data_IF_848264152008
#
_entry.id   IF_848264152008
#
_cell.length_a   1.000
_cell.length_b   1.000
_cell.length_c   1.000
_cell.angle_alpha   90.00
_cell.angle_beta   90.00
_cell.angle_gamma   90.00
#
_symmetry.space_group_name_H-M   'P 1'
#
loop_
_entity.id
_entity.type
_entity.pdbx_description
1 polymer ?
#
# COMPACT_ATOMS: atom_id res chain seq x y z
N UNK A 1 -14.54 -8.65 -5.54
CA UNK A 1 -14.65 -8.94 -6.84
C UNK A 1 -15.70 -9.30 -7.87
N UNK A 2 -16.76 -9.91 -7.04
CA UNK A 2 -18.47 -9.98 -7.86
C UNK A 2 -18.98 -8.57 -8.28
N UNK A 3 -18.12 -7.53 -7.20
CA UNK A 3 -19.66 -6.47 -7.30
C UNK A 3 -18.94 -5.45 -8.26
N UNK A 4 -17.32 -5.78 -8.49
CA UNK A 4 -16.59 -4.82 -8.97
C UNK A 4 -16.68 -5.24 -10.75
N UNK A 5 -16.77 -6.99 -10.77
CA UNK A 5 -16.96 -7.50 -12.54
C UNK A 5 -18.44 -6.85 -12.69
N UNK A 6 -19.72 -6.92 -11.90
CA UNK A 6 -20.61 -6.28 -11.98
C UNK A 6 -21.43 -5.02 -12.47
N UNK A 7 -19.82 -4.10 -11.84
CA UNK A 7 -20.05 -2.57 -12.15
C UNK A 7 -19.46 -2.26 -13.68
N UNK A 8 -18.14 -3.20 -13.76
CA UNK A 8 -17.48 -3.45 -14.84
C UNK A 8 -17.65 -3.59 -16.62
N UNK A 9 -18.90 -5.01 -15.95
CA UNK A 9 -19.89 -5.71 -17.05
C UNK A 9 -20.97 -4.49 -17.83
N UNK A 10 -21.61 -4.01 -16.41
CA UNK A 10 -22.64 -2.90 -17.09
C UNK A 10 -22.14 -1.86 -17.76
N UNK A 11 -21.06 -1.40 -17.52
CA UNK A 11 -20.61 -0.41 -18.03
C UNK A 11 -20.04 -0.20 -19.38
N UNK A 12 -19.94 -2.11 -20.31
CA UNK A 12 -19.71 -2.40 -21.68
C UNK A 12 -18.23 -2.40 -21.49
N UNK A 13 -17.51 -2.64 -20.32
CA UNK A 13 -15.96 -2.85 -20.32
C UNK A 13 -15.50 -3.95 -21.25
N UNK A 14 -14.22 -3.93 -21.79
CA UNK A 14 -13.96 -4.55 -22.54
C UNK A 14 -13.55 -6.40 -21.35
N UNK A 15 -14.50 -7.29 -21.65
CA UNK A 15 -13.78 -8.59 -20.93
C UNK A 15 -12.31 -8.91 -20.86
N UNK A 16 -11.23 -8.25 -21.63
CA UNK A 16 -9.86 -8.74 -21.18
C UNK A 16 -9.71 -7.48 -20.02
N UNK A 17 -9.93 -6.20 -20.25
CA UNK A 17 -9.80 -5.24 -18.72
C UNK A 17 -10.72 -5.85 -17.94
N UNK A 18 -11.56 -6.37 -17.90
CA UNK A 18 -12.72 -6.95 -16.45
C UNK A 18 -11.64 -7.99 -15.84
N UNK A 19 -11.15 -8.87 -16.73
CA UNK A 19 -10.42 -9.79 -16.07
C UNK A 19 -9.28 -9.43 -15.33
N UNK A 20 -8.58 -8.53 -15.91
CA UNK A 20 -7.40 -7.74 -15.76
C UNK A 20 -7.57 -6.95 -14.37
N UNK A 21 -8.76 -6.42 -14.42
CA UNK A 21 -9.01 -5.76 -13.18
C UNK A 21 -9.59 -6.22 -12.03
N UNK A 22 -10.26 -7.21 -12.25
CA UNK A 22 -11.17 -8.57 -11.33
C UNK A 22 -9.85 -9.11 -10.82
N UNK A 23 -9.07 -9.71 -11.42
CA UNK A 23 -7.57 -10.11 -11.30
C UNK A 23 -6.51 -9.68 -10.24
N UNK A 24 -6.63 -7.90 -10.56
CA UNK A 24 -5.98 -7.40 -9.38
C UNK A 24 -6.61 -6.86 -7.88
N UNK A 25 -7.65 -6.48 -8.38
CA UNK A 25 -8.61 -6.91 -7.24
C UNK A 25 -8.05 -8.13 -5.81
N UNK A 26 -8.65 -9.44 -6.94
CA UNK A 26 -8.64 -10.43 -6.01
C UNK A 26 -7.05 -10.33 -5.52
N UNK A 27 -6.15 -10.09 -5.75
CA UNK A 27 -4.45 -10.28 -5.58
C UNK A 27 -4.07 -9.42 -4.80
N UNK A 28 -4.57 -8.26 -4.08
CA UNK A 28 -4.01 -6.93 -3.70
C UNK A 28 -3.68 -6.50 -2.15
N UNK A 29 -4.53 -8.05 -1.57
CA UNK A 29 -4.64 -7.94 0.30
C UNK A 29 -3.64 -8.71 0.75
N UNK A 30 -3.35 -8.25 1.90
CA UNK A 30 -1.90 -8.51 2.51
C UNK A 30 -1.66 -10.00 2.80
N UNK A 31 -2.42 -10.43 3.09
CA UNK A 31 -2.72 -12.19 3.66
C UNK A 31 -2.81 -13.27 2.59
N UNK A 32 -2.84 -13.13 1.26
CA UNK A 32 -2.88 -13.31 -0.18
C UNK A 32 -2.35 -13.18 -1.29
N UNK A 33 -2.39 -11.83 -1.28
CA UNK A 33 -1.91 -10.91 -2.69
C UNK A 33 -0.61 -11.28 -2.77
N UNK A 34 -0.54 -11.15 -4.06
CA UNK A 34 0.79 -11.61 -5.39
C UNK A 34 0.15 -10.42 -6.85
N UNK A 35 1.31 -10.05 -6.68
CA UNK A 35 1.59 -8.96 -8.06
C UNK A 35 1.50 -9.67 -9.21
N UNK A 36 0.26 -10.36 -9.68
CA UNK A 36 0.22 -11.31 -10.74
C UNK A 36 0.72 -10.49 -12.33
N UNK A 37 0.27 -9.68 -12.22
CA UNK A 37 0.76 -8.78 -13.24
C UNK A 37 0.80 -7.08 -12.87
N UNK A 38 1.27 -6.69 -13.78
CA UNK A 38 1.43 -4.82 -13.81
C UNK A 38 0.76 -4.17 -13.14
N UNK A 39 -0.74 -4.66 -13.26
CA UNK A 39 -1.82 -3.95 -12.99
C UNK A 39 -1.88 -4.29 -11.39
N UNK A 40 -2.24 -5.42 -11.52
CA UNK A 40 -2.20 -6.09 -9.76
C UNK A 40 -1.27 -5.19 -8.92
N UNK A 41 0.25 -5.12 -9.31
CA UNK A 41 1.31 -4.44 -8.83
C UNK A 41 1.43 -2.98 -8.14
N UNK A 42 0.62 -2.28 -8.74
CA UNK A 42 0.23 -1.14 -9.33
C UNK A 42 -0.54 -0.94 -8.30
N UNK A 43 -1.65 -1.93 -8.43
CA UNK A 43 -2.56 -1.69 -7.27
C UNK A 43 -2.11 -2.11 -5.42
N UNK A 44 -1.68 -2.66 -5.70
CA UNK A 44 -0.95 -3.19 -4.21
C UNK A 44 -0.05 -2.00 -4.03
N UNK A 45 0.64 -0.93 -4.31
CA UNK A 45 1.81 -0.21 -4.43
C UNK A 45 0.84 0.93 -3.75
N UNK A 46 0.21 1.71 -4.25
CA UNK A 46 -1.45 2.47 -4.63
C UNK A 46 -1.86 1.91 -2.95
N UNK A 47 -2.42 1.21 -2.97
CA UNK A 47 -3.22 0.60 -1.51
C UNK A 47 -2.21 0.40 -0.34
N UNK A 48 -1.04 -0.18 -0.47
CA UNK A 48 -0.27 -0.31 0.62
C UNK A 48 0.61 0.78 1.20
N UNK A 49 0.57 1.47 0.03
CA UNK A 49 1.73 2.92 1.07
C UNK A 49 0.62 4.04 1.48
N UNK A 50 -0.81 3.85 1.28
CA UNK A 50 -1.55 4.57 2.09
C UNK A 50 -1.68 4.58 3.32
N UNK A 51 -0.63 4.62 4.30
CA UNK A 51 -0.70 4.87 5.52
C UNK A 51 -0.30 6.10 6.35
N UNK A 52 -1.23 6.65 6.77
CA UNK A 52 -1.59 8.26 7.51
C UNK A 52 -2.51 8.02 7.98
N UNK A 53 -2.83 9.21 8.76
CA UNK A 53 -3.49 9.59 10.31
C UNK A 53 -5.28 9.66 9.65
N UNK A 54 -5.30 10.27 8.49
CA UNK A 54 -6.64 10.65 8.26
C UNK A 54 -7.10 9.43 7.35
N UNK A 55 -6.39 7.86 7.68
CA UNK A 55 -6.98 6.95 7.53
C UNK A 55 -7.79 6.27 8.40
N UNK A 56 -7.35 6.26 9.93
CA UNK A 56 -8.05 6.17 11.08
C UNK A 56 -9.83 6.81 11.35
N UNK A 57 -10.43 5.89 11.76
CA UNK A 57 -11.76 6.06 10.99
C UNK A 57 -12.50 6.37 12.89
N UNK A 58 -11.20 5.44 13.80
CA UNK A 58 -11.56 5.69 15.49
C UNK A 58 -11.74 7.27 15.75
N UNK A 59 -12.62 7.80 16.71
CA UNK A 59 -12.09 9.02 16.88
C UNK A 59 -11.65 9.43 18.37
N UNK A 60 -11.41 7.99 19.18
CA UNK A 60 -11.16 8.26 20.70
C UNK A 60 -10.08 7.64 20.81
N UNK A 61 -9.20 8.12 20.84
CA UNK A 61 -7.63 7.68 20.98
C UNK A 61 -7.21 6.79 22.37
N UNK A 62 -8.16 6.73 23.35
CA UNK A 62 -8.47 5.84 24.39
C UNK A 62 -8.67 4.82 23.96
N UNK A 63 -9.28 4.17 22.60
CA UNK A 63 -9.99 2.95 22.37
C UNK A 63 -9.31 2.36 21.28
N UNK A 64 -7.83 3.41 21.13
CA UNK A 64 -7.05 2.91 19.95
C UNK A 64 -6.43 1.68 20.17
N UNK A 65 -6.36 0.18 18.98
CA UNK A 65 -5.46 -0.26 18.91
C UNK A 65 -4.43 0.13 18.47
N UNK A 66 -3.61 -1.07 18.37
CA UNK A 66 -2.16 -0.67 17.38
C UNK A 66 -2.12 -0.37 16.20
N UNK A 67 -2.94 -0.72 15.19
CA UNK A 67 -3.20 -0.41 13.60
C UNK A 67 -3.76 0.98 14.07
N UNK A 68 -4.55 1.65 14.83
CA UNK A 68 -5.29 2.78 15.00
C UNK A 68 -3.77 3.49 15.28
N UNK A 69 -2.74 3.55 16.03
CA UNK A 69 -2.00 4.07 16.93
C UNK A 69 -0.89 4.28 15.65
N UNK A 70 -0.46 2.97 14.90
CA UNK A 70 0.82 3.33 13.94
C UNK A 70 0.24 3.79 12.73
N UNK A 71 -1.11 4.04 12.54
CA UNK A 71 -1.87 4.85 11.16
C UNK A 71 -1.81 6.11 11.40
N UNK A 72 -2.05 6.76 13.19
CA UNK A 72 -2.42 8.02 13.37
C UNK A 72 -1.13 8.58 13.82
N UNK A 73 -0.09 8.03 13.63
CA UNK A 73 1.43 8.43 14.02
C UNK A 73 2.02 8.68 12.62
N UNK A 74 1.63 8.24 11.19
CA UNK A 74 2.25 8.50 10.15
C UNK A 74 1.31 9.81 9.50
N UNK A 75 1.77 11.08 9.55
CA UNK A 75 1.42 12.41 9.02
C UNK A 75 1.51 12.28 7.99
N UNK A 76 2.17 12.02 7.19
CA UNK A 76 2.24 11.73 5.42
C UNK A 76 3.08 10.59 4.83
N UNK A 77 2.39 10.42 3.88
CA UNK A 77 3.18 9.23 3.14
C UNK A 77 3.26 9.59 1.41
N UNK A 78 4.29 9.47 1.10
CA UNK A 78 4.36 9.98 -0.33
C UNK A 78 5.29 8.56 -1.00
N UNK A 79 4.66 8.33 -1.90
CA UNK A 79 4.95 7.19 -3.16
C UNK A 79 5.31 7.95 -3.76
N UNK A 80 6.88 7.42 -5.17
CA UNK A 80 7.22 8.42 -5.76
C UNK A 80 8.38 7.54 -6.71
N UNK A 81 8.30 7.51 -7.93
CA UNK A 81 9.24 7.03 -8.94
C UNK A 81 10.44 8.11 -9.51
N UNK A 82 11.31 7.31 -9.40
CA UNK A 82 12.33 8.25 -10.11
C UNK A 82 12.07 8.85 -11.90
N UNK A 83 12.67 9.50 -12.24
CA UNK A 83 13.26 10.10 -13.59
C UNK A 83 13.53 8.83 -14.31
N UNK A 84 14.67 7.81 -13.80
CA UNK A 84 14.56 7.03 -14.56
C UNK A 84 13.92 5.40 -14.65
N UNK A 85 12.61 5.62 -14.23
CA UNK A 85 11.87 4.50 -13.86
C UNK A 85 12.47 3.21 -13.74
N UNK A 86 13.47 3.48 -12.70
CA UNK A 86 14.34 2.34 -12.09
C UNK A 86 13.72 2.10 -10.34
N UNK A 87 13.42 3.12 -9.54
CA UNK A 87 13.43 3.21 -8.58
C UNK A 87 12.18 3.97 -7.86
N UNK A 88 11.17 2.62 -7.44
CA UNK A 88 10.01 3.19 -6.26
C UNK A 88 10.41 3.50 -5.07
N UNK A 89 9.90 4.88 -4.79
CA UNK A 89 10.32 5.30 -3.01
C UNK A 89 9.50 5.75 -2.58
N UNK A 90 9.10 5.02 -1.28
CA UNK A 90 8.08 5.33 -0.51
C UNK A 90 8.47 6.23 1.15
N UNK A 91 8.08 7.38 1.42
CA UNK A 91 8.43 8.13 1.60
C UNK A 91 7.49 8.13 3.58
N UNK A 92 7.48 8.05 4.50
CA UNK A 92 7.07 8.35 5.46
C UNK A 92 7.28 9.02 6.63
N UNK A 93 6.65 10.03 7.16
CA UNK A 93 6.91 10.65 8.32
C UNK A 93 5.89 10.16 9.38
N UNK A 94 6.86 9.65 10.13
CA UNK A 94 6.16 9.44 11.60
C UNK A 94 5.89 10.24 12.89
N UNK A 95 5.25 10.47 13.38
CA UNK A 95 5.11 11.81 14.77
C UNK A 95 5.51 10.13 15.87
N UNK A 96 6.44 10.13 16.51
CA UNK A 96 7.04 9.02 17.34
C UNK A 96 6.56 9.27 18.66
N UNK A 97 5.34 10.39 18.91
CA UNK A 97 4.69 10.76 20.15
C UNK A 97 3.21 9.82 20.19
N UNK A 98 2.98 9.32 19.13
CA UNK A 98 1.99 8.33 18.83
C UNK A 98 2.31 6.93 18.54
N UNK A 99 3.27 6.70 18.19
CA UNK A 99 4.16 5.25 17.72
C UNK A 99 5.33 5.13 17.30
N UNK A 100 5.86 4.30 17.72
CA UNK A 100 7.45 3.94 17.27
C UNK A 100 7.60 3.40 15.61
N UNK A 101 8.76 3.59 15.51
CA UNK A 101 9.40 3.07 14.22
C UNK A 101 9.40 1.51 14.37
N UNK A 102 9.37 0.94 15.10
CA UNK A 102 9.13 -0.39 15.59
C UNK A 102 7.94 -0.78 15.71
N UNK A 103 6.74 -0.46 15.95
CA UNK A 103 5.57 -0.50 16.15
C UNK A 103 5.06 -0.23 14.29
N UNK A 104 5.66 0.41 13.53
CA UNK A 104 5.38 0.64 12.44
C UNK A 104 5.73 -0.92 11.48
N UNK A 105 6.96 -1.36 11.88
CA UNK A 105 7.22 -2.29 11.63
C UNK A 105 6.72 -3.92 12.12
N UNK A 106 6.25 -3.69 13.03
CA UNK A 106 5.63 -4.94 13.65
C UNK A 106 4.45 -5.42 13.10
N UNK A 107 3.67 -3.98 12.74
CA UNK A 107 2.15 -3.72 11.85
C UNK A 107 2.50 -4.40 10.60
N UNK A 108 3.43 -3.43 9.61
CA UNK A 108 3.05 -3.09 8.46
C UNK A 108 4.36 -3.91 7.74
N UNK A 109 5.41 -4.70 8.18
CA UNK A 109 6.16 -5.42 7.62
C UNK A 109 5.87 -6.21 6.62
N UNK A 110 4.74 -7.15 6.67
CA UNK A 110 3.90 -7.71 5.47
C UNK A 110 3.46 -6.77 4.31
N UNK A 111 3.13 -5.76 4.53
CA UNK A 111 2.35 -4.71 3.75
C UNK A 111 4.23 -4.38 2.87
N UNK A 112 5.30 -3.90 3.71
CA UNK A 112 6.49 -3.62 3.00
C UNK A 112 6.93 -4.51 2.11
N UNK A 113 6.56 -5.70 2.38
CA UNK A 113 7.73 -6.87 1.59
C UNK A 113 6.30 -7.17 0.58
N UNK A 114 5.10 -6.78 0.35
CA UNK A 114 4.57 -6.81 -0.33
C UNK A 114 4.89 -5.84 -2.10
N UNK A 115 4.67 -4.67 -1.35
CA UNK A 115 5.08 -3.78 -1.77
C UNK A 115 6.38 -3.15 -2.84
N UNK A 116 7.55 -4.66 -2.23
CA UNK A 116 8.74 -4.64 -2.58
C UNK A 116 8.80 -5.57 -3.60
N UNK A 117 7.81 -6.97 -3.41
CA UNK A 117 7.47 -7.74 -4.56
C UNK A 117 6.85 -6.99 -5.86
N UNK A 118 5.39 -6.35 -5.69
CA UNK A 118 4.93 -5.48 -6.61
C UNK A 118 5.90 -4.47 -7.47
N UNK A 119 6.80 -3.91 -6.78
CA UNK A 119 8.14 -3.03 -7.55
C UNK A 119 8.79 -3.55 -8.39
N UNK A 120 9.38 -5.20 -7.56
CA UNK A 120 9.61 -5.90 -8.59
C UNK A 120 9.64 -6.56 -9.65
N UNK A 121 7.94 -6.55 -9.95
CA UNK A 121 7.31 -7.07 -11.05
C UNK A 121 7.53 -6.10 -11.91
N UNK A 122 7.12 -4.52 -11.39
CA UNK A 122 7.43 -3.51 -12.32
C UNK A 122 8.67 -3.26 -12.72
N UNK A 123 9.82 -3.97 -12.56
CA UNK A 123 10.90 -3.74 -12.95
C UNK A 123 11.29 -2.64 -11.95
N UNK A 124 11.58 -2.19 -11.11
CA UNK A 124 11.53 -1.07 -10.14
C UNK A 124 12.41 -1.50 -8.90
N UNK A 125 13.23 -0.91 -8.09
CA UNK A 125 13.83 -1.43 -7.08
C UNK A 125 12.99 -0.62 -5.99
N UNK A 126 12.40 -0.96 -5.07
CA UNK A 126 11.78 -0.69 -3.65
C UNK A 126 12.68 0.30 -2.88
N UNK A 127 12.22 1.05 -2.49
CA UNK A 127 13.22 1.91 -1.38
C UNK A 127 11.99 2.81 -0.18
N UNK A 128 12.28 2.55 1.07
CA UNK A 128 11.80 2.68 1.98
C UNK A 128 12.20 3.80 2.78
N UNK A 129 12.07 4.94 2.99
CA UNK A 129 12.53 5.95 4.30
C UNK A 129 11.47 6.34 5.41
N UNK A 130 11.60 6.62 6.45
CA UNK A 130 10.94 6.95 7.50
C UNK A 130 11.75 7.93 8.30
N UNK A 131 10.94 8.80 8.17
CA UNK A 131 11.56 10.34 9.02
C UNK A 131 12.77 10.78 8.85
N UNK A 132 13.33 10.78 7.08
CA UNK A 132 14.03 10.78 6.29
C UNK A 132 15.54 9.96 6.40
N UNK A 133 15.23 8.93 6.74
CA UNK A 133 16.13 7.68 7.18
C UNK A 133 15.91 6.75 6.31
N UNK A 134 16.82 6.04 5.70
CA UNK A 134 16.70 5.21 4.49
C UNK A 134 16.70 3.80 5.76
N UNK A 135 15.94 2.96 5.39
CA UNK A 135 15.69 1.57 5.83
C UNK A 135 16.20 0.37 4.71
N UNK A 136 15.48 0.43 3.67
CA UNK A 136 15.91 -0.72 2.60
C UNK A 136 15.98 -0.03 1.33
#
# INVERSE_FOLDING_TARGET
IRDSFRILDNLDCDPEEIATIVTAIGNHDEGTGQPVNAVAAALILADKSDVRRSRVRNRDMATFDIHDRVNYSVKKSQLKINEEHTLIKLKLWVDTKYGSVMDYFEIFMGRMLLCRKAAETLGLQFKLMINEQPLI
#
